data_IF_499895076672
#
_entry.id   IF_499895076672
#
_cell.length_a   1.000
_cell.length_b   1.000
_cell.length_c   1.000
_cell.angle_alpha   90.00
_cell.angle_beta   90.00
_cell.angle_gamma   90.00
#
_symmetry.space_group_name_H-M   'P 1'
#
loop_
_entity.id
_entity.type
_entity.pdbx_description
1 polymer ?
#
# COMPACT_ATOMS: atom_id res chain seq x y z
N UNK A 1 -6.70 1.76 7.20
CA UNK A 1 -6.26 0.60 6.98
C UNK A 1 -6.22 1.37 5.24
N UNK A 2 -4.62 0.89 4.55
CA UNK A 2 -4.53 1.19 3.54
C UNK A 2 -3.80 -0.28 2.69
N UNK A 3 -4.66 -0.44 1.66
CA UNK A 3 -3.97 -1.56 0.74
C UNK A 3 -5.18 -2.97 0.87
N UNK A 4 -4.65 -3.73 0.28
CA UNK A 4 -6.15 -5.01 0.39
C UNK A 4 -5.26 -6.02 1.50
N UNK A 5 -6.91 -6.76 1.59
CA UNK A 5 -6.51 -7.98 2.83
C UNK A 5 -4.70 -8.68 2.30
N UNK A 6 -4.49 -8.82 3.39
CA UNK A 6 -3.55 -9.44 3.24
C UNK A 6 -2.12 -8.79 3.29
N UNK A 7 -1.99 -7.59 2.79
CA UNK A 7 -1.55 -6.95 1.98
C UNK A 7 -1.56 -5.14 2.77
N UNK A 8 -2.31 -5.31 3.99
CA UNK A 8 -2.62 -3.72 4.40
C UNK A 8 -1.24 -3.35 5.27
N UNK A 9 -1.69 -2.03 5.61
CA UNK A 9 -1.06 -0.98 6.31
C UNK A 9 -2.08 -0.67 7.71
N UNK A 10 -1.60 0.13 8.51
CA UNK A 10 -2.55 0.36 9.38
C UNK A 10 -1.78 2.00 9.59
N UNK A 11 -2.34 2.99 9.66
CA UNK A 11 -2.04 4.38 10.46
C UNK A 11 -2.96 4.55 11.28
N UNK A 12 -2.86 5.35 12.02
CA UNK A 12 -3.26 5.75 13.52
C UNK A 12 -3.39 6.52 13.75
N UNK A 13 -4.62 7.18 14.23
CA UNK A 13 -4.19 9.05 14.16
C UNK A 13 -4.68 9.25 15.68
N UNK A 14 -4.29 10.17 16.41
CA UNK A 14 -4.26 10.36 17.98
C UNK A 14 -5.31 11.76 17.70
N UNK A 15 -6.57 11.39 18.27
CA UNK A 15 -7.53 12.94 18.35
C UNK A 15 -7.06 13.33 19.31
N UNK A 16 -6.17 14.40 19.42
CA UNK A 16 -5.52 15.52 20.03
C UNK A 16 -6.20 16.05 21.40
N UNK A 17 -7.18 16.49 20.48
CA UNK A 17 -8.52 17.23 21.04
C UNK A 17 -9.38 16.79 22.29
N UNK A 18 -9.27 15.47 22.11
CA UNK A 18 -10.42 14.53 22.66
C UNK A 18 -9.69 14.39 23.72
N UNK A 19 -7.82 14.04 23.95
CA UNK A 19 -7.33 13.33 24.44
C UNK A 19 -7.00 14.55 25.65
N UNK A 20 -6.57 16.07 25.31
CA UNK A 20 -6.83 17.01 25.81
C UNK A 20 -7.97 17.12 27.10
N UNK A 21 -9.26 17.45 26.17
CA UNK A 21 -10.48 17.49 26.93
C UNK A 21 -10.49 16.40 28.05
N UNK A 22 -10.15 15.23 27.99
CA UNK A 22 -10.26 14.17 28.77
C UNK A 22 -9.54 14.35 30.15
N UNK A 23 -8.04 15.28 29.74
CA UNK A 23 -7.15 15.39 30.85
C UNK A 23 -7.23 16.87 31.67
N UNK A 24 -8.06 17.23 30.96
CA UNK A 24 -8.76 19.15 31.18
C UNK A 24 -9.69 18.64 32.35
N UNK A 25 -10.54 18.03 32.23
CA UNK A 25 -11.94 17.75 32.56
C UNK A 25 -12.56 18.85 32.97
N UNK A 26 -12.63 19.32 34.46
CA UNK A 26 -12.92 20.73 35.20
C UNK A 26 -12.04 21.69 35.30
N UNK A 27 -10.87 21.34 35.31
CA UNK A 27 -9.41 22.10 35.30
C UNK A 27 -9.69 24.00 34.82
N UNK A 28 -9.44 24.51 35.91
CA UNK A 28 -9.40 26.18 35.34
C UNK A 28 -7.94 26.81 34.94
N UNK A 29 -7.21 26.09 35.77
CA UNK A 29 -5.40 26.53 36.00
C UNK A 29 -5.28 26.62 35.02
N UNK A 30 -5.28 27.52 34.59
CA UNK A 30 -4.12 27.90 33.14
C UNK A 30 -2.95 27.10 32.93
N UNK A 31 -1.71 27.49 33.65
CA UNK A 31 -0.70 26.56 33.71
C UNK A 31 -0.68 25.14 33.81
N UNK A 32 -1.42 24.25 34.45
CA UNK A 32 -2.36 23.14 34.02
C UNK A 32 -3.25 23.11 32.68
N UNK A 33 -3.76 23.94 32.24
CA UNK A 33 -4.26 23.63 30.52
C UNK A 33 -3.01 23.45 29.76
N UNK A 34 -2.36 24.27 29.47
CA UNK A 34 -1.14 24.37 28.69
C UNK A 34 -0.16 23.22 28.42
N UNK A 35 -0.28 22.47 30.14
CA UNK A 35 0.79 21.68 30.11
C UNK A 35 0.01 20.38 29.70
N UNK A 36 -1.55 20.00 30.31
CA UNK A 36 -2.44 19.23 29.30
C UNK A 36 -2.03 19.28 28.00
N UNK A 37 -2.06 20.40 26.94
CA UNK A 37 -2.13 20.90 25.68
C UNK A 37 -0.68 20.24 24.89
N UNK A 38 0.26 20.34 25.80
CA UNK A 38 1.54 20.44 25.16
C UNK A 38 1.88 18.93 25.19
N UNK A 39 1.14 17.99 26.60
CA UNK A 39 1.07 16.77 26.29
C UNK A 39 0.18 16.06 25.35
N UNK A 40 -0.68 16.55 25.24
CA UNK A 40 -1.92 16.05 24.77
C UNK A 40 -1.19 15.82 22.57
N UNK A 41 -0.42 16.83 22.56
CA UNK A 41 -0.09 17.36 21.04
C UNK A 41 1.25 16.32 21.04
N UNK A 42 2.25 16.07 21.88
CA UNK A 42 2.98 14.88 21.37
C UNK A 42 2.70 13.69 21.68
N UNK A 43 1.42 13.17 21.85
CA UNK A 43 1.01 11.73 21.93
C UNK A 43 1.29 11.07 20.40
N UNK A 44 1.93 10.14 20.49
CA UNK A 44 1.85 9.84 19.02
C UNK A 44 1.13 8.54 18.89
N UNK A 45 0.91 7.37 18.28
CA UNK A 45 0.25 6.32 17.71
C UNK A 45 0.72 5.52 16.38
N UNK A 46 1.22 4.10 16.39
CA UNK A 46 2.32 3.42 15.80
C UNK A 46 1.90 1.90 15.72
N UNK A 47 1.21 1.57 14.93
CA UNK A 47 1.33 -0.12 14.33
C UNK A 47 2.27 -0.05 13.56
N UNK A 48 3.59 -1.30 13.63
CA UNK A 48 4.51 -1.71 12.98
C UNK A 48 4.19 -2.70 12.07
N UNK A 49 2.92 -3.33 12.51
CA UNK A 49 2.06 -4.45 11.60
C UNK A 49 2.15 -4.08 10.00
N UNK A 50 2.68 -4.63 9.27
CA UNK A 50 2.34 -5.50 7.60
C UNK A 50 2.24 -6.38 7.06
N UNK A 51 1.42 -6.35 5.66
CA UNK A 51 0.80 -7.34 5.74
C UNK A 51 -0.47 -7.96 6.11
N UNK A 52 -1.54 -6.76 7.04
CA UNK A 52 -2.28 -7.08 7.99
C UNK A 52 -3.77 -7.56 7.28
N UNK A 53 -4.27 -8.75 7.60
CA UNK A 53 -5.40 -9.36 6.78
C UNK A 53 -7.00 -8.68 8.03
N UNK A 54 -7.90 -8.68 7.40
CA UNK A 54 -9.07 -9.00 8.37
C UNK A 54 -9.23 -10.18 9.29
N UNK A 55 -9.25 -10.04 10.84
CA UNK A 55 -9.43 -10.84 11.82
C UNK A 55 -8.20 -11.24 12.57
N UNK A 56 -6.84 -10.10 12.24
CA UNK A 56 -5.65 -9.80 12.37
C UNK A 56 -5.62 -9.13 14.12
N UNK A 57 -4.83 -9.98 14.95
CA UNK A 57 -4.64 -8.98 15.88
C UNK A 57 -3.56 -8.58 15.87
N UNK A 58 -3.45 -6.58 15.70
CA UNK A 58 -2.31 -5.90 15.61
C UNK A 58 -1.94 -5.38 16.45
N UNK A 59 -0.73 -4.68 16.95
CA UNK A 59 -0.30 -4.63 18.59
C UNK A 59 -0.01 -2.80 18.08
N UNK A 60 -0.66 -1.89 18.86
CA UNK A 60 -1.02 -0.24 18.71
C UNK A 60 -0.35 0.31 19.57
N UNK A 61 1.37 0.97 19.61
CA UNK A 61 2.17 1.41 20.44
C UNK A 61 1.81 2.58 20.11
N UNK A 62 2.12 3.49 21.65
CA UNK A 62 1.50 4.70 21.92
C UNK A 62 2.59 5.48 22.46
N UNK A 63 3.37 6.41 21.87
CA UNK A 63 4.51 7.40 22.61
C UNK A 63 3.71 8.56 23.00
N UNK A 64 4.45 9.06 23.94
CA UNK A 64 4.91 10.25 24.54
C UNK A 64 6.08 11.28 24.78
N UNK A 65 6.16 12.22 25.55
CA UNK A 65 6.99 13.06 25.92
C UNK A 65 7.10 12.58 27.75
N UNK A 66 8.23 12.30 27.72
CA UNK A 66 8.05 11.91 29.15
C UNK A 66 8.10 13.06 30.29
N UNK A 67 9.13 13.87 29.98
CA UNK A 67 9.07 15.27 30.76
C UNK A 67 7.57 15.81 31.02
N UNK A 68 7.10 16.26 29.63
CA UNK A 68 5.33 16.75 29.60
C UNK A 68 4.49 15.92 30.54
N UNK A 69 4.44 14.53 30.35
CA UNK A 69 3.65 14.17 31.20
C UNK A 69 3.82 14.47 32.12
N UNK A 70 5.53 13.83 33.32
CA UNK A 70 5.90 14.64 34.42
C UNK A 70 5.02 15.80 34.77
N UNK A 71 5.66 17.25 34.15
CA UNK A 71 5.54 18.53 34.29
C UNK A 71 3.51 18.80 33.82
N UNK A 72 2.89 18.08 33.66
CA UNK A 72 1.65 17.97 34.00
C UNK A 72 0.97 16.81 34.83
N UNK A 73 1.89 16.02 35.59
CA UNK A 73 1.38 15.20 36.51
C UNK A 73 0.32 14.21 35.67
N UNK A 74 0.21 13.78 34.70
CA UNK A 74 -0.10 12.72 33.89
C UNK A 74 0.50 11.20 34.02
N UNK A 75 0.34 9.97 34.13
CA UNK A 75 0.50 9.02 34.52
C UNK A 75 -0.37 7.96 33.30
N UNK A 76 0.39 7.66 31.95
CA UNK A 76 -0.30 6.52 31.39
C UNK A 76 -0.06 5.29 31.93
N UNK A 77 -0.94 4.31 32.05
CA UNK A 77 -0.97 3.05 32.73
C UNK A 77 -0.83 2.17 31.25
N UNK A 78 -1.46 2.38 30.34
CA UNK A 78 -1.08 1.23 28.88
C UNK A 78 -0.53 2.18 27.87
N UNK A 79 0.68 1.81 27.56
CA UNK A 79 1.43 2.46 25.83
C UNK A 79 1.32 1.15 24.72
N UNK A 80 0.43 0.05 25.13
CA UNK A 80 0.64 -1.00 24.26
C UNK A 80 -0.85 -1.57 24.14
N UNK A 81 -1.44 -2.07 23.04
CA UNK A 81 -2.94 -2.18 22.95
C UNK A 81 -3.15 -3.08 21.77
N UNK A 82 -3.81 -4.46 22.12
CA UNK A 82 -4.24 -5.00 20.77
C UNK A 82 -5.61 -4.66 20.41
N UNK A 83 -5.45 -4.68 19.10
CA UNK A 83 -6.60 -4.41 18.44
C UNK A 83 -6.81 -5.49 17.23
N UNK A 84 -8.10 -5.56 17.02
CA UNK A 84 -8.47 -6.84 15.90
C UNK A 84 -8.59 -6.12 14.46
N UNK A 85 -8.00 -6.49 13.57
CA UNK A 85 -8.01 -5.60 12.25
C UNK A 85 -9.38 -5.94 11.35
N UNK A 86 -9.88 -5.26 11.10
CA UNK A 86 -11.33 -5.20 10.82
C UNK A 86 -11.73 -4.01 9.46
N UNK A 87 -12.47 -4.31 8.33
CA UNK A 87 -13.00 -3.49 7.47
C UNK A 87 -11.63 -3.22 6.03
N UNK A 88 -10.62 -3.77 6.38
CA UNK A 88 -9.95 -3.97 5.34
C UNK A 88 -10.48 -4.45 3.82
N UNK A 89 -10.33 -3.51 2.75
CA UNK A 89 -11.09 -3.96 1.71
C UNK A 89 -9.87 -5.10 1.31
N UNK A 90 -11.00 -6.02 0.49
CA UNK A 90 -10.96 -7.60 -0.74
C UNK A 90 -9.74 -6.75 -1.97
N UNK A 91 -9.77 -5.94 -1.66
CA UNK A 91 -9.15 -5.08 -3.02
C UNK A 91 -9.95 -5.44 -4.51
N UNK A 92 -9.54 -4.70 -5.37
CA UNK A 92 -10.35 -4.83 -7.33
C UNK A 92 -9.05 -5.76 -7.70
N UNK A 93 -10.18 -6.66 -7.94
CA UNK A 93 -9.89 -8.00 -8.98
C UNK A 93 -9.35 -7.59 -10.41
N UNK A 94 -8.13 -7.54 -10.99
CA UNK A 94 -7.85 -6.81 -12.20
C UNK A 94 -7.23 -7.75 -13.38
N UNK A 95 -7.43 -7.39 -14.65
CA UNK A 95 -6.84 -8.08 -15.69
C UNK A 95 -5.93 -7.61 -16.09
N UNK A 96 -4.58 -8.11 -15.40
CA UNK A 96 -3.66 -6.34 -15.72
C UNK A 96 -3.13 -6.68 -17.40
N UNK A 97 -3.44 -7.41 -17.77
CA UNK A 97 -2.56 -7.22 -19.59
C UNK A 97 -3.89 -6.52 -20.47
N UNK A 98 -4.92 -6.47 -19.91
CA UNK A 98 -6.24 -6.22 -20.69
C UNK A 98 -5.61 -4.17 -21.45
N UNK A 99 -5.08 -3.63 -20.57
CA UNK A 99 -4.66 -2.22 -21.20
C UNK A 99 -3.37 -2.05 -21.36
N UNK A 100 -2.46 -3.59 -21.95
CA UNK A 100 -1.11 -3.72 -22.28
C UNK A 100 -1.17 -4.40 -24.02
N UNK A 101 -0.52 -3.15 -24.81
CA UNK A 101 -0.59 -3.81 -26.01
C UNK A 101 0.38 -4.23 -26.65
N UNK A 102 0.59 -5.53 -26.90
CA UNK A 102 1.69 -5.94 -27.43
C UNK A 102 1.91 -6.17 -29.18
N UNK A 103 2.82 -5.89 -30.10
CA UNK A 103 2.61 -5.47 -31.30
C UNK A 103 4.18 -6.52 -31.55
N UNK A 104 4.15 -7.12 -32.73
CA UNK A 104 5.39 -7.68 -33.35
C UNK A 104 5.47 -7.23 -34.23
N UNK A 105 6.76 -6.76 -35.01
CA UNK A 105 6.53 -6.24 -35.99
C UNK A 105 8.37 -6.15 -36.73
N UNK A 106 8.16 -6.14 -38.04
CA UNK A 106 9.17 -6.30 -38.82
C UNK A 106 9.49 -8.21 -39.82
N UNK A 107 9.80 -8.24 -39.86
CA UNK A 107 9.90 -9.72 -41.08
C UNK A 107 11.00 -11.13 -40.22
N UNK A 108 10.17 -12.16 -40.41
CA UNK A 108 10.82 -13.61 -39.78
C UNK A 108 12.07 -13.94 -40.55
N UNK A 109 12.81 -14.09 -39.32
CA UNK A 109 13.10 -14.17 -38.17
C UNK A 109 13.63 -13.26 -37.58
N UNK A 110 13.83 -11.93 -37.65
CA UNK A 110 14.23 -11.25 -37.47
C UNK A 110 13.59 -9.94 -37.12
N UNK A 111 12.33 -10.26 -36.70
CA UNK A 111 10.97 -9.25 -36.17
C UNK A 111 11.18 -8.85 -34.43
N UNK A 112 10.76 -7.81 -33.98
CA UNK A 112 11.01 -7.48 -32.76
C UNK A 112 9.44 -7.47 -32.04
N UNK A 113 9.90 -7.39 -30.50
CA UNK A 113 8.05 -7.11 -29.93
C UNK A 113 8.25 -5.29 -29.27
N UNK A 114 7.36 -4.74 -29.34
CA UNK A 114 6.86 -3.57 -28.63
C UNK A 114 6.00 -3.90 -27.87
N UNK A 115 6.44 -3.34 -26.70
CA UNK A 115 5.00 -3.71 -25.59
C UNK A 115 4.82 -2.02 -25.00
N UNK A 116 3.42 -1.85 -25.05
CA UNK A 116 2.78 -0.13 -24.76
C UNK A 116 2.08 -0.76 -23.34
N UNK A 117 1.76 -0.03 -22.18
CA UNK A 117 1.53 0.29 -21.35
C UNK A 117 0.26 0.95 -20.95
N UNK A 118 -1.09 1.26 -21.42
CA UNK A 118 -2.45 1.80 -21.57
C UNK A 118 -2.84 1.93 -20.35
N UNK A 119 -2.58 1.65 -19.24
CA UNK A 119 -3.35 2.10 -17.90
C UNK A 119 -3.31 3.40 -17.74
N UNK A 120 -4.60 4.28 -17.92
CA UNK A 120 -4.60 5.25 -17.14
C UNK A 120 -4.26 5.44 -15.82
N UNK A 121 -4.66 4.42 -14.90
CA UNK A 121 -4.42 4.77 -13.37
C UNK A 121 -3.00 5.33 -12.92
N UNK A 122 -2.47 5.91 -12.26
CA UNK A 122 -1.19 6.33 -11.51
C UNK A 122 -0.26 5.21 -11.20
N UNK A 123 -0.72 4.59 -10.77
CA UNK A 123 -0.32 2.98 -10.03
C UNK A 123 -0.03 2.19 -11.55
N UNK A 124 -0.95 1.63 -11.96
CA UNK A 124 -0.60 0.79 -13.04
C UNK A 124 -0.23 1.05 -14.14
N UNK A 125 -0.23 2.37 -14.56
CA UNK A 125 0.78 3.40 -15.28
C UNK A 125 1.61 3.40 -15.27
N UNK A 126 2.11 3.13 -13.79
CA UNK A 126 3.97 2.91 -13.97
C UNK A 126 4.26 1.77 -14.00
N UNK A 127 3.42 0.60 -14.21
CA UNK A 127 4.16 -0.90 -14.11
C UNK A 127 4.66 -1.03 -15.28
N UNK A 128 6.15 -1.29 -15.21
CA UNK A 128 7.22 -1.90 -16.55
C UNK A 128 6.04 -3.26 -16.86
N UNK A 129 6.49 -3.59 -18.21
CA UNK A 129 5.75 -4.70 -18.71
C UNK A 129 7.31 -5.67 -19.68
N UNK A 130 7.97 -6.38 -19.24
CA UNK A 130 9.20 -6.93 -20.01
C UNK A 130 8.94 -8.02 -20.90
N UNK A 131 9.23 -8.28 -22.03
CA UNK A 131 9.56 -9.42 -22.83
C UNK A 131 10.48 -10.05 -22.51
N UNK A 132 10.70 -11.71 -22.50
CA UNK A 132 11.45 -12.48 -22.24
C UNK A 132 12.86 -12.38 -23.93
N UNK A 133 12.20 -12.32 -24.74
CA UNK A 133 13.03 -11.73 -26.25
C UNK A 133 12.39 -10.60 -26.56
N UNK A 134 12.82 -9.54 -27.23
CA UNK A 134 12.92 -8.36 -27.79
C UNK A 134 13.32 -8.42 -29.10
N UNK A 135 13.95 -9.13 -29.61
CA UNK A 135 14.43 -9.14 -31.27
C UNK A 135 14.86 -11.04 -31.95
N UNK A 136 15.11 -11.14 -32.53
CA UNK A 136 15.29 -12.01 -33.71
C UNK A 136 13.69 -12.76 -33.54
N UNK A 137 12.73 -12.80 -33.52
CA UNK A 137 11.49 -12.94 -33.39
C UNK A 137 11.36 -13.68 -34.45
N UNK A 138 10.75 -15.20 -34.87
CA UNK A 138 9.84 -15.69 -35.71
C UNK A 138 8.28 -16.36 -35.73
N UNK A 139 7.98 -15.81 -36.64
CA UNK A 139 6.83 -16.17 -36.75
C UNK A 139 6.18 -17.63 -35.96
N UNK A 140 5.56 -18.14 -35.13
CA UNK A 140 5.28 -19.21 -34.63
C UNK A 140 6.16 -19.24 -32.86
N UNK A 141 6.58 -18.39 -32.65
CA UNK A 141 7.49 -18.05 -31.89
C UNK A 141 6.66 -17.67 -30.64
N UNK A 142 6.41 -18.30 -29.17
CA UNK A 142 5.84 -17.84 -27.80
C UNK A 142 6.92 -16.98 -26.94
N UNK A 143 6.36 -15.83 -27.22
CA UNK A 143 6.88 -14.93 -26.46
C UNK A 143 6.15 -14.21 -24.97
N UNK A 144 6.86 -14.39 -23.91
CA UNK A 144 6.31 -14.32 -22.93
C UNK A 144 6.41 -12.85 -22.04
N UNK A 145 5.44 -11.83 -21.71
CA UNK A 145 5.35 -10.61 -21.41
C UNK A 145 5.28 -10.61 -20.05
N UNK A 146 5.95 -10.05 -18.82
CA UNK A 146 5.93 -10.27 -17.57
C UNK A 146 5.92 -8.64 -17.11
N UNK A 147 4.81 -8.77 -15.83
CA UNK A 147 4.82 -7.54 -14.72
C UNK A 147 6.24 -7.79 -13.94
N UNK A 148 6.60 -5.89 -13.95
CA UNK A 148 7.53 -5.74 -12.66
C UNK A 148 6.89 -5.97 -11.24
N UNK A 149 5.57 -5.54 -11.68
CA UNK A 149 4.89 -5.41 -9.89
C UNK A 149 4.57 -6.98 -9.36
N UNK A 150 4.99 -7.13 -7.93
CA UNK A 150 4.49 -7.90 -7.39
C UNK A 150 3.11 -8.27 -6.82
N UNK A 151 2.73 -9.00 -6.61
CA UNK A 151 1.53 -9.53 -5.88
C UNK A 151 1.37 -8.56 -4.32
N UNK A 152 2.41 -8.24 -4.07
CA UNK A 152 2.31 -7.86 -2.55
C UNK A 152 2.36 -6.18 -3.08
N UNK A 153 3.28 -5.70 -3.89
CA UNK A 153 2.52 -4.21 -4.46
C UNK A 153 1.91 -4.41 -5.12
N UNK A 154 0.91 -4.42 -5.69
CA UNK A 154 0.00 -4.52 -6.25
C UNK A 154 -1.20 -4.81 -5.17
N UNK A 155 -1.24 -5.81 -4.21
CA UNK A 155 -2.64 -5.46 -2.82
C UNK A 155 -2.05 -4.26 -2.16
N UNK A 156 -0.73 -4.04 -1.99
CA UNK A 156 -0.66 -2.33 -1.08
C UNK A 156 -1.61 -1.01 -1.55
N UNK A 157 -1.87 -1.06 -3.19
CA UNK A 157 -2.13 -0.53 -3.59
C UNK A 157 -3.34 -0.96 -3.95
N UNK A 158 -4.31 -1.89 -3.75
CA UNK A 158 -5.74 -2.21 -3.87
C UNK A 158 -6.13 -3.33 -4.79
N UNK A 159 -4.74 -3.88 -5.34
CA UNK A 159 -5.18 -4.44 -6.51
C UNK A 159 -4.67 -5.62 -6.20
N UNK A 160 -5.86 -6.92 -6.65
CA UNK A 160 -5.07 -8.22 -6.78
C UNK A 160 -5.20 -8.48 -9.10
N UNK A 161 -4.21 -9.23 -8.93
CA UNK A 161 -4.29 -9.27 -10.37
C UNK A 161 -3.97 -10.92 -10.92
N UNK A 162 -4.98 -11.41 -11.78
CA UNK A 162 -5.19 -12.88 -11.84
C UNK A 162 -4.29 -13.78 -12.39
N UNK A 163 -3.30 -12.73 -12.77
CA UNK A 163 -1.75 -13.04 -13.29
C UNK A 163 -0.98 -11.86 -13.73
N UNK A 164 0.68 -12.08 -13.40
CA UNK A 164 1.71 -11.34 -13.61
C UNK A 164 2.72 -11.42 -15.06
N UNK A 165 2.29 -12.67 -15.32
CA UNK A 165 2.88 -12.99 -16.60
C UNK A 165 1.48 -13.12 -18.19
N UNK A 166 1.69 -13.08 -19.22
CA UNK A 166 1.10 -13.69 -19.97
C UNK A 166 1.92 -13.85 -21.47
N UNK A 167 1.38 -14.98 -21.67
CA UNK A 167 2.71 -15.76 -23.48
C UNK A 167 1.73 -15.46 -24.49
N UNK A 168 2.39 -14.73 -25.64
CA UNK A 168 1.85 -14.38 -26.36
C UNK A 168 2.40 -15.50 -27.67
N UNK A 169 1.85 -16.14 -28.67
CA UNK A 169 1.96 -16.73 -29.86
C UNK A 169 1.82 -15.33 -31.23
N UNK A 170 3.19 -15.86 -31.99
CA UNK A 170 3.23 -15.11 -32.81
C UNK A 170 2.54 -15.61 -33.67
N UNK A 171 1.61 -15.07 -34.57
CA UNK A 171 0.90 -15.62 -35.08
C UNK A 171 0.59 -14.49 -36.81
N UNK A 172 0.70 -13.03 -36.72
CA UNK A 172 1.27 -12.07 -37.14
C UNK A 172 2.52 -11.17 -37.11
N UNK A 173 2.91 -10.60 -38.08
CA UNK A 173 3.75 -9.75 -37.84
C UNK A 173 3.75 -8.46 -38.90
N UNK A 174 3.43 -7.26 -37.68
CA UNK A 174 3.06 -5.98 -38.64
C UNK A 174 4.33 -5.68 -39.47
N UNK A 175 4.33 -5.41 -40.63
CA UNK A 175 5.31 -4.01 -41.52
C UNK A 175 5.18 -3.21 -41.31
#
# INVERSE_FOLDING_TARGET
YKGADKYATAMCHVDTDKLYKAMAGNVRDMEKLSAYRELAESVTALVNDKDISNGQNITVNVSFDEDKAQKAGIQFNDTSYIVKASGISTGKVISLFENVEVVFAGMSPEAYVKVTNKWDDEYLGSIEFKSDKNSQIALGDVIRITCSATDEELGQHGYIASQLYLDYKVDKLNS
#
